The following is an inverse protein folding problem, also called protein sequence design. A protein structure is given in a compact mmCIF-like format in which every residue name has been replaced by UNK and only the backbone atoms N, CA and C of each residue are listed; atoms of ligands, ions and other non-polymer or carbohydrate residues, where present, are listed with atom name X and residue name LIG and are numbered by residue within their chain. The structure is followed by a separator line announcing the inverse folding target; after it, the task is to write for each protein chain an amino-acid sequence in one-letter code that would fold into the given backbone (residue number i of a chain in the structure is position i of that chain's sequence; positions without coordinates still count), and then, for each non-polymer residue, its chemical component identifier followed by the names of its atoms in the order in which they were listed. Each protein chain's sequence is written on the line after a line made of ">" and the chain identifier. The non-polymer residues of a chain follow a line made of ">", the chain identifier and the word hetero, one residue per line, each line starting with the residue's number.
data_IF_874945217539
#
_entry.id   IF_874945217539
#
_cell.length_a   1.000
_cell.length_b   1.000
_cell.length_c   1.000
_cell.angle_alpha   90.00
_cell.angle_beta   90.00
_cell.angle_gamma   90.00
#
_symmetry.space_group_name_H-M   'P 1'
#
loop_
_entity.id
_entity.type
_entity.pdbx_description
1 polymer ?
#
# COMPACT_ATOMS: atom_id res chain seq x y z
N UNK A 1 -13.47 -3.15 -15.54
CA UNK A 1 -12.12 -2.83 -14.38
C UNK A 1 -11.20 -3.55 -14.80
N UNK A 2 -11.13 -5.00 -13.80
CA UNK A 2 -10.14 -6.13 -14.51
C UNK A 2 -10.59 -7.13 -15.49
N UNK A 3 -10.05 -6.52 -16.42
CA UNK A 3 -10.88 -7.88 -17.78
C UNK A 3 -9.56 -9.19 -17.69
N UNK A 4 -10.21 -10.29 -18.97
CA UNK A 4 -9.47 -11.15 -18.22
C UNK A 4 -8.10 -11.36 -18.59
N UNK A 5 -7.87 -10.21 -19.99
CA UNK A 5 -6.32 -10.31 -19.97
C UNK A 5 -5.28 -9.91 -19.11
N UNK A 6 -5.71 -8.93 -18.58
CA UNK A 6 -5.10 -8.03 -17.26
C UNK A 6 -4.61 -9.40 -16.31
N UNK A 7 -6.10 -9.99 -16.10
CA UNK A 7 -5.61 -11.21 -14.92
C UNK A 7 -4.97 -12.67 -15.53
N UNK A 8 -5.25 -12.81 -16.53
CA UNK A 8 -3.65 -13.54 -17.55
C UNK A 8 -2.47 -13.40 -17.39
N UNK A 9 -2.76 -11.73 -17.33
CA UNK A 9 -0.99 -11.58 -17.38
C UNK A 9 -0.05 -11.58 -15.88
N UNK A 10 -0.84 -10.87 -14.92
CA UNK A 10 -0.70 -11.29 -13.91
C UNK A 10 -0.14 -12.96 -13.15
N UNK A 11 -1.25 -13.56 -14.13
CA UNK A 11 -0.99 -14.69 -13.71
C UNK A 11 0.20 -15.54 -13.92
N UNK A 12 0.60 -15.01 -15.68
CA UNK A 12 1.72 -15.61 -16.13
C UNK A 12 2.76 -14.85 -15.27
N UNK A 13 2.65 -13.40 -15.14
CA UNK A 13 4.12 -12.90 -14.91
C UNK A 13 4.21 -12.76 -13.52
N UNK A 14 3.36 -12.53 -12.49
CA UNK A 14 3.37 -12.56 -11.61
C UNK A 14 3.25 -11.30 -10.85
N UNK A 15 2.99 -10.39 -12.04
CA UNK A 15 2.88 -8.72 -11.71
C UNK A 15 2.01 -8.11 -12.87
N UNK A 16 1.54 -7.02 -12.42
CA UNK A 16 1.21 -6.45 -13.44
C UNK A 16 0.65 -5.08 -13.79
N UNK A 17 0.47 -3.88 -13.91
CA UNK A 17 0.94 -2.41 -13.91
C UNK A 17 -0.86 -2.08 -14.12
N UNK A 18 -1.22 -1.70 -13.24
CA UNK A 18 -2.84 -1.24 -13.11
C UNK A 18 -2.64 0.33 -12.83
N UNK A 19 -2.57 1.21 -14.48
CA UNK A 19 -2.78 2.34 -14.12
C UNK A 19 -4.27 3.29 -13.34
N UNK A 20 -4.06 4.26 -12.81
CA UNK A 20 -5.09 4.94 -12.65
C UNK A 20 -6.08 4.35 -12.31
N UNK A 21 -6.53 3.03 -11.33
CA UNK A 21 -7.16 2.19 -11.02
C UNK A 21 -7.76 2.60 -9.74
N UNK A 22 -6.86 3.35 -9.11
CA UNK A 22 -7.56 3.69 -7.50
C UNK A 22 -7.51 5.52 -7.74
N UNK A 23 -9.07 5.79 -7.39
CA UNK A 23 -9.42 6.92 -7.55
C UNK A 23 -8.58 8.12 -6.51
N UNK A 24 -8.59 9.47 -6.88
CA UNK A 24 -7.72 10.48 -6.78
C UNK A 24 -8.13 10.65 -5.11
N UNK A 25 -9.88 10.83 -4.95
CA UNK A 25 -10.05 10.73 -3.79
C UNK A 25 -9.16 9.83 -2.61
N UNK A 26 -8.78 8.36 -2.51
CA UNK A 26 -8.56 7.41 -2.00
C UNK A 26 -6.67 7.46 -2.22
N UNK A 27 -6.34 8.25 -3.07
CA UNK A 27 -4.93 8.38 -2.80
C UNK A 27 -4.88 9.81 -1.72
N UNK A 28 -5.42 10.38 -1.86
CA UNK A 28 -5.46 12.08 -0.59
C UNK A 28 -5.97 11.33 0.38
N UNK A 29 -6.99 10.58 0.79
CA UNK A 29 -7.00 9.65 1.95
C UNK A 29 -6.12 8.84 2.43
N UNK A 30 -5.51 8.38 1.77
CA UNK A 30 -3.91 7.17 1.74
C UNK A 30 -2.95 8.19 2.58
N UNK A 31 -2.94 9.63 1.62
CA UNK A 31 -1.87 10.54 1.99
C UNK A 31 -1.85 11.13 3.52
N UNK A 32 -3.34 11.01 3.87
CA UNK A 32 -3.54 11.72 5.07
C UNK A 32 -3.24 10.26 5.94
N UNK A 33 -3.65 9.99 5.99
CA UNK A 33 -3.34 8.43 6.90
C UNK A 33 -1.83 8.02 6.60
N UNK A 34 -1.09 8.14 6.09
CA UNK A 34 0.69 8.12 6.06
C UNK A 34 0.96 8.76 6.79
N UNK A 35 0.42 10.35 6.73
CA UNK A 35 1.20 11.59 7.27
C UNK A 35 0.71 11.31 8.82
N UNK A 36 -0.53 10.67 9.51
CA UNK A 36 -0.70 10.35 10.84
C UNK A 36 0.34 9.17 10.98
N UNK A 37 0.31 7.96 10.72
CA UNK A 37 1.14 7.23 10.77
C UNK A 37 2.24 7.64 11.15
N UNK A 38 3.51 8.55 10.60
CA UNK A 38 4.82 8.76 11.11
C UNK A 38 4.46 9.95 11.78
N UNK A 39 3.88 10.49 12.44
CA UNK A 39 3.56 11.46 13.41
C UNK A 39 3.33 10.99 14.56
N UNK A 40 2.87 9.36 14.07
CA UNK A 40 2.32 8.46 15.30
C UNK A 40 2.62 7.07 15.43
N UNK A 41 4.06 6.53 14.99
CA UNK A 41 4.02 5.50 14.17
C UNK A 41 3.77 4.56 15.66
N UNK A 42 3.79 3.22 15.22
CA UNK A 42 4.26 2.15 16.05
C UNK A 42 5.36 1.25 16.48
N UNK A 43 5.47 0.46 17.02
CA UNK A 43 6.25 0.08 18.02
C UNK A 43 7.27 -0.54 16.38
N UNK A 44 6.22 -1.04 15.55
CA UNK A 44 7.02 -1.50 14.07
C UNK A 44 7.85 -0.28 13.31
N UNK A 45 7.98 0.80 14.11
CA UNK A 45 8.56 1.16 13.08
C UNK A 45 10.17 1.41 12.84
N UNK A 46 10.75 1.03 11.77
CA UNK A 46 12.14 1.31 11.47
C UNK A 46 12.50 2.24 10.43
N UNK A 47 13.82 3.02 10.84
CA UNK A 47 14.34 4.30 10.03
C UNK A 47 15.61 3.50 9.78
N UNK A 48 15.70 3.39 8.42
CA UNK A 48 17.17 2.93 8.11
C UNK A 48 17.90 4.34 7.17
N UNK A 49 18.84 5.03 7.80
CA UNK A 49 19.11 6.15 8.21
C UNK A 49 21.10 5.90 7.78
N UNK A 50 21.48 6.89 6.74
CA UNK A 50 22.91 6.51 6.45
C UNK A 50 23.63 7.99 7.07
N UNK A 51 24.39 7.77 7.45
CA UNK A 51 25.20 8.64 7.72
C UNK A 51 25.38 10.23 7.35
N UNK A 52 25.34 9.66 6.35
CA UNK A 52 26.27 10.93 4.70
C UNK A 52 24.99 11.47 4.35
N UNK A 53 24.27 10.79 4.36
CA UNK A 53 22.86 10.96 3.65
C UNK A 53 21.25 11.65 4.33
N UNK A 54 20.95 12.68 3.91
CA UNK A 54 19.97 13.34 4.61
C UNK A 54 18.35 12.76 4.40
N UNK A 55 18.45 12.31 3.16
CA UNK A 55 17.62 11.19 2.27
C UNK A 55 17.22 9.61 3.46
N UNK A 56 16.19 9.46 3.94
CA UNK A 56 15.67 8.57 4.74
C UNK A 56 15.02 7.19 3.91
N UNK A 57 15.07 6.02 4.32
CA UNK A 57 14.38 5.14 3.97
C UNK A 57 13.51 4.81 5.57
N UNK A 58 12.32 4.68 5.32
CA UNK A 58 11.17 4.29 6.87
C UNK A 58 10.62 3.42 6.37
N UNK A 59 9.91 2.56 7.40
CA UNK A 59 8.57 2.10 7.12
C UNK A 59 7.92 1.67 8.77
N UNK A 60 6.78 1.26 8.26
CA UNK A 60 5.91 1.35 9.10
C UNK A 60 4.93 0.43 8.96
N UNK A 61 4.16 -0.67 10.17
CA UNK A 61 2.81 -2.01 9.62
C UNK A 61 1.88 -1.84 10.58
N UNK A 62 1.15 -2.81 10.20
CA UNK A 62 -0.15 -3.21 10.87
C UNK A 62 -0.78 -2.11 11.58
N UNK A 63 -0.73 -1.35 11.06
CA UNK A 63 -1.65 0.43 12.14
C UNK A 63 -2.86 0.52 11.16
N UNK A 64 -3.70 -0.78 10.91
CA UNK A 64 -4.91 -0.24 10.04
C UNK A 64 -6.56 -0.07 10.29
N UNK A 65 -6.09 -1.38 11.67
CA UNK A 65 -7.07 -0.52 12.78
C UNK A 65 -6.93 0.56 13.35
N UNK A 66 -6.28 1.27 13.41
CA UNK A 66 -5.98 2.56 14.67
C UNK A 66 -6.00 3.63 13.73
N UNK A 67 -5.81 2.99 12.53
CA UNK A 67 -5.42 4.61 11.67
C UNK A 67 -6.50 4.35 10.59
N UNK A 68 -7.57 5.36 10.51
CA UNK A 68 -9.12 5.27 9.95
C UNK A 68 -9.28 5.78 8.10
N UNK A 69 -8.39 6.37 8.41
CA UNK A 69 -7.60 6.32 6.83
C UNK A 69 -7.14 5.01 5.86
N UNK A 70 -6.65 4.42 6.27
CA UNK A 70 -6.02 2.95 5.92
C UNK A 70 -7.35 2.21 6.06
N UNK A 71 -8.28 2.21 7.40
CA UNK A 71 -9.55 1.05 7.35
C UNK A 71 -10.34 1.57 6.34
N UNK A 72 -10.78 2.64 5.94
CA UNK A 72 -11.68 2.98 5.43
C UNK A 72 -11.15 2.81 3.79
N UNK A 73 -9.88 2.99 3.48
CA UNK A 73 -9.73 2.48 2.22
C UNK A 73 -9.51 0.64 1.78
N UNK A 74 -9.08 0.12 3.00
CA UNK A 74 -9.24 -1.07 2.83
C UNK A 74 -10.68 -1.57 2.65
N UNK A 75 -11.58 -1.08 4.00
CA UNK A 75 -13.20 -1.82 3.53
C UNK A 75 -13.88 -0.94 2.72
N UNK A 76 -13.54 0.04 2.01
CA UNK A 76 -14.74 0.72 1.09
C UNK A 76 -14.41 1.09 -0.44
N UNK A 77 -12.78 1.22 -0.64
CA UNK A 77 -12.09 0.88 -1.85
C UNK A 77 -13.02 -0.06 -2.63
N UNK A 78 -12.27 -0.19 -3.83
CA UNK A 78 -11.86 -1.38 -4.61
C UNK A 78 -10.51 -2.15 -4.91
N UNK A 79 -10.35 -2.07 -3.60
CA UNK A 79 -8.92 -2.62 -3.58
C UNK A 79 -9.08 -4.26 -3.61
N UNK A 80 -9.49 -4.79 -2.87
CA UNK A 80 -10.01 -6.02 -2.43
C UNK A 80 -11.01 -6.88 -3.91
N UNK A 81 -11.43 -6.31 -4.26
CA UNK A 81 -11.96 -6.36 -5.75
C UNK A 81 -11.06 -6.82 -6.39
N UNK A 82 -10.07 -6.03 -6.96
CA UNK A 82 -9.03 -5.65 -8.00
C UNK A 82 -8.18 -7.10 -7.45
N UNK A 83 -7.86 -7.05 -5.87
CA UNK A 83 -6.98 -8.54 -6.18
C UNK A 83 -7.75 -9.83 -6.13
N UNK A 84 -8.76 -10.02 -5.37
CA UNK A 84 -9.78 -11.21 -5.87
C UNK A 84 -9.71 -11.07 -7.27
N UNK A 85 -9.98 -10.53 -8.33
CA UNK A 85 -9.57 -10.17 -9.97
C UNK A 85 -8.70 -11.34 -10.29
N UNK A 86 -7.01 -10.30 -9.59
CA UNK A 86 -5.98 -10.69 -10.14
C UNK A 86 -5.62 -12.49 -9.53
N UNK A 87 -6.08 -12.75 -8.45
CA UNK A 87 -6.06 -13.56 -7.70
C UNK A 87 -6.49 -15.36 -8.57
N UNK A 88 -7.83 -14.46 -9.24
CA UNK A 88 -8.89 -15.56 -9.77
C UNK A 88 -9.53 -15.90 -8.46
N UNK A 89 -9.66 -15.09 -7.03
CA UNK A 89 -10.38 -15.92 -6.42
C UNK A 89 -11.42 -15.19 -5.93
N UNK A 90 -12.52 -15.57 -5.14
CA UNK A 90 -14.00 -15.54 -4.70
C UNK A 90 -13.88 -14.99 -3.60
N UNK A 91 -12.79 -14.95 -2.85
CA UNK A 91 -12.34 -14.15 -1.30
C UNK A 91 -11.78 -14.07 -1.21
N UNK A 92 -10.83 -12.78 -0.22
CA UNK A 92 -9.62 -12.30 0.14
C UNK A 92 -9.53 -11.39 1.07
N UNK A 93 -8.64 -12.16 1.90
CA UNK A 93 -8.62 -12.10 3.59
C UNK A 93 -7.25 -11.00 3.52
N UNK A 94 -7.72 -9.92 4.10
CA UNK A 94 -6.27 -9.09 4.18
C UNK A 94 -5.27 -9.43 5.11
N UNK A 95 -3.79 -9.56 4.86
CA UNK A 95 -2.92 -10.08 6.15
C UNK A 95 -2.69 -9.28 6.83
N UNK A 96 -2.18 -7.70 6.22
CA UNK A 96 -1.64 -6.49 7.01
C UNK A 96 -1.32 -5.77 5.66
N UNK A 97 -1.19 -4.64 6.32
CA UNK A 97 -0.62 -3.14 5.71
C UNK A 97 0.85 -3.51 6.17
N UNK A 98 1.87 -2.68 5.07
CA UNK A 98 3.29 -1.77 5.40
C UNK A 98 3.12 -1.20 4.65
N UNK A 99 3.74 0.03 4.92
CA UNK A 99 3.60 1.43 4.40
C UNK A 99 5.35 1.73 4.66
N UNK A 100 6.21 1.39 3.12
CA UNK A 100 7.68 1.84 2.97
C UNK A 100 7.76 2.94 2.52
N UNK A 101 8.43 4.42 2.74
CA UNK A 101 8.72 5.14 2.06
C UNK A 101 10.46 5.72 1.97
N UNK A 102 10.40 5.57 0.80
CA UNK A 102 12.14 5.53 0.36
C UNK A 102 12.28 6.95 -0.48
N UNK A 103 12.89 7.62 0.27
CA UNK A 103 13.78 9.21 -0.31
C UNK A 103 14.53 9.35 -1.21
N UNK A 104 14.58 10.01 -2.37
CA UNK A 104 15.49 9.93 -3.46
C UNK A 104 16.83 9.87 -2.99
N UNK A 105 17.71 8.88 -3.77
CA UNK A 105 18.97 9.01 -2.85
C UNK A 105 19.58 7.98 -1.54
N UNK A 106 17.76 7.79 -1.56
CA UNK A 106 18.29 6.55 -0.07
C UNK A 106 19.03 5.07 -0.63
N UNK A 107 19.45 4.87 -0.38
CA UNK A 107 20.55 3.74 -0.71
C UNK A 107 19.82 1.98 -0.42
N UNK A 108 19.03 2.28 1.15
CA UNK A 108 18.49 0.70 0.93
C UNK A 108 16.75 0.52 0.20
#
# INVERSE_FOLDING_TARGET
>A
MIDKKISNEFQNNGVVLLEKIIDQKWIEELRKGIEYNFQNPSKYKCVYEESDNQEIFYDDYCNWQRIKEYKNFIFNSNIAKIAGSLMKSKKVNLFHEHVLIKEKGSKK
#
